data_IF_935015555710
#
_entry.id   IF_935015555710
#
_cell.length_a   1.000
_cell.length_b   1.000
_cell.length_c   1.000
_cell.angle_alpha   90.00
_cell.angle_beta   90.00
_cell.angle_gamma   90.00
#
_symmetry.space_group_name_H-M   'P 1'
#
loop_
_entity.id
_entity.type
_entity.pdbx_description
1 polymer ?
#
# COMPACT_ATOMS: atom_id res chain seq x y z
N UNK A 1 -21.55 -24.75 3.29
CA UNK A 1 -21.91 -23.01 3.74
C UNK A 1 -20.01 -22.32 3.33
N UNK A 2 -20.60 -20.87 2.56
CA UNK A 2 -19.50 -20.48 2.05
C UNK A 2 -19.09 -19.11 3.28
N UNK A 3 -17.98 -18.86 3.22
CA UNK A 3 -17.53 -18.10 4.14
C UNK A 3 -17.32 -16.42 3.49
N UNK A 4 -17.15 -15.45 3.75
CA UNK A 4 -16.87 -14.15 3.22
C UNK A 4 -15.48 -13.88 3.77
N UNK A 5 -14.24 -13.56 3.05
CA UNK A 5 -12.62 -12.86 3.56
C UNK A 5 -13.01 -11.92 2.35
N UNK A 6 -13.00 -10.41 3.29
CA UNK A 6 -12.42 -9.26 2.25
C UNK A 6 -12.17 -7.91 3.31
N UNK A 7 -10.99 -7.21 2.26
CA UNK A 7 -10.83 -6.19 3.38
C UNK A 7 -10.80 -4.95 2.87
N UNK A 8 -10.79 -4.26 2.79
CA UNK A 8 -10.67 -2.80 2.22
C UNK A 8 -9.94 -1.88 3.27
N UNK A 9 -9.05 -0.90 2.64
CA UNK A 9 -8.36 -0.20 3.05
C UNK A 9 -8.05 1.15 2.75
N UNK A 10 -7.58 1.89 3.30
CA UNK A 10 -7.32 3.57 2.26
C UNK A 10 -6.34 3.99 3.36
N UNK A 11 -5.40 3.76 2.98
CA UNK A 11 -4.25 4.64 3.54
C UNK A 11 -3.00 4.82 2.77
N UNK A 12 -1.81 5.16 3.10
CA UNK A 12 -0.58 5.54 2.60
C UNK A 12 0.60 4.74 2.29
N UNK A 13 0.99 4.84 1.05
CA UNK A 13 2.26 3.57 0.82
C UNK A 13 3.55 4.02 1.64
N UNK A 14 3.88 3.72 2.06
CA UNK A 14 5.18 3.54 3.51
C UNK A 14 6.31 3.69 2.74
N UNK A 15 6.85 2.77 1.72
CA UNK A 15 7.80 2.89 0.76
C UNK A 15 7.48 2.20 -0.78
N UNK A 16 8.11 2.39 -1.49
CA UNK A 16 7.75 2.30 -2.74
C UNK A 16 7.64 0.69 -2.97
N UNK A 17 6.93 -0.29 -3.68
CA UNK A 17 6.53 -1.36 -4.27
C UNK A 17 8.33 -2.05 -4.51
N UNK A 18 8.06 -2.93 -4.22
CA UNK A 18 9.32 -4.37 -4.62
C UNK A 18 8.59 -5.25 -5.06
N UNK A 19 9.12 -5.46 -6.60
CA UNK A 19 8.20 -6.58 -7.63
C UNK A 19 9.89 -7.74 -7.89
N UNK A 20 8.97 -8.82 -7.96
CA UNK A 20 9.79 -10.29 -8.50
C UNK A 20 9.02 -10.97 -9.46
N UNK A 21 10.10 -12.08 -9.71
CA UNK A 21 9.25 -12.93 -10.30
C UNK A 21 9.48 -14.44 -9.56
N UNK A 22 8.22 -15.15 -9.91
CA UNK A 22 8.44 -16.36 -8.96
C UNK A 22 9.35 -17.76 -9.82
N UNK A 23 9.85 -18.27 -9.74
CA UNK A 23 10.29 -19.53 -10.20
C UNK A 23 9.50 -19.97 -11.65
N UNK A 24 8.26 -19.59 -11.67
CA UNK A 24 7.49 -20.14 -12.65
C UNK A 24 7.25 -18.72 -13.36
N UNK A 25 7.85 -17.87 -13.08
CA UNK A 25 7.75 -16.40 -13.81
C UNK A 25 6.55 -15.93 -13.68
N UNK A 26 6.05 -15.92 -12.83
CA UNK A 26 4.57 -14.70 -12.49
C UNK A 26 4.92 -13.66 -11.40
N UNK A 27 4.51 -12.34 -12.09
CA UNK A 27 4.91 -11.30 -11.31
C UNK A 27 4.40 -10.99 -9.91
N UNK A 28 4.83 -10.59 -8.80
CA UNK A 28 3.89 -10.69 -7.54
C UNK A 28 4.93 -9.24 -7.06
N UNK A 29 4.04 -8.05 -6.86
CA UNK A 29 4.04 -6.93 -6.41
C UNK A 29 4.49 -6.95 -4.78
N UNK A 30 4.97 -6.51 -3.64
CA UNK A 30 4.70 -6.51 -2.47
C UNK A 30 4.73 -5.08 -2.18
N UNK A 31 3.97 -4.55 -1.13
CA UNK A 31 4.01 -3.51 -0.39
C UNK A 31 3.28 -2.78 0.95
N UNK A 32 3.57 -2.39 1.47
CA UNK A 32 2.86 -1.60 3.16
C UNK A 32 2.10 -0.35 2.82
N UNK A 33 1.29 -0.87 3.65
CA UNK A 33 0.23 0.31 3.62
C UNK A 33 -0.26 0.74 5.04
N UNK A 34 0.08 2.10 5.15
CA UNK A 34 0.09 2.66 6.87
C UNK A 34 -1.71 3.24 6.27
N UNK A 35 -2.35 2.78 8.19
CA UNK A 35 -3.89 3.64 7.96
C UNK A 35 -3.71 4.02 9.28
N UNK A 36 -4.07 5.29 9.42
CA UNK A 36 -4.70 6.05 10.36
C UNK A 36 -5.49 6.53 11.08
N UNK A 37 -5.69 6.19 12.59
CA UNK A 37 -7.25 6.61 13.17
C UNK A 37 -6.87 7.59 14.27
N UNK A 38 -7.41 8.69 14.37
CA UNK A 38 -7.53 9.87 15.61
C UNK A 38 -8.92 10.00 16.01
N UNK A 39 -8.93 10.10 17.54
CA UNK A 39 -10.05 10.17 18.10
C UNK A 39 -9.29 10.60 19.12
N UNK A 40 -10.35 11.32 19.87
CA UNK A 40 -10.58 12.29 21.08
C UNK A 40 -10.88 11.12 22.28
N UNK A 41 -10.48 11.05 22.68
CA UNK A 41 -11.09 10.41 24.15
C UNK A 41 -11.79 10.95 25.19
N UNK A 42 -12.47 10.13 25.73
CA UNK A 42 -13.41 10.73 27.28
C UNK A 42 -12.62 11.12 27.72
N UNK A 43 -11.18 11.60 28.05
CA UNK A 43 -10.26 12.43 28.72
C UNK A 43 -10.20 13.62 28.11
N UNK A 44 -10.59 14.33 26.97
CA UNK A 44 -10.60 14.93 26.23
C UNK A 44 -9.25 15.42 25.33
N UNK A 45 -8.20 14.46 25.12
CA UNK A 45 -7.09 14.30 24.52
C UNK A 45 -7.13 13.33 23.23
N UNK A 46 -6.58 14.05 21.99
CA UNK A 46 -6.60 13.72 21.19
C UNK A 46 -5.83 12.60 21.09
N UNK A 47 -5.88 11.41 20.58
CA UNK A 47 -5.56 9.98 20.31
C UNK A 47 -4.87 9.59 18.69
N UNK A 48 -3.87 9.41 18.54
CA UNK A 48 -3.63 8.79 17.04
C UNK A 48 -3.06 7.24 17.52
N UNK A 49 -3.57 6.54 16.58
CA UNK A 49 -3.26 5.33 15.85
C UNK A 49 -3.10 4.62 14.99
N UNK A 50 -1.55 3.98 14.46
CA UNK A 50 -0.88 3.46 12.88
C UNK A 50 -1.22 2.06 12.72
N UNK A 51 -1.73 1.85 11.56
CA UNK A 51 -1.46 0.05 11.77
C UNK A 51 -1.10 0.28 10.02
N UNK A 52 -0.29 -1.05 10.12
CA UNK A 52 0.70 -1.56 8.41
C UNK A 52 0.12 -2.28 8.38
N UNK A 53 -0.20 -2.41 6.89
CA UNK A 53 -0.66 -3.83 6.79
C UNK A 53 0.37 -3.90 5.53
N UNK A 54 0.71 -5.27 5.00
CA UNK A 54 1.57 -6.05 4.03
C UNK A 54 0.53 -6.35 3.09
N UNK A 55 0.59 -5.87 1.84
CA UNK A 55 -0.13 -6.16 0.62
C UNK A 55 0.27 -6.67 -0.35
N UNK A 56 0.33 -7.79 -1.12
CA UNK A 56 0.47 -8.25 -2.19
C UNK A 56 -0.06 -8.87 -3.94
N UNK A 57 0.41 -7.89 -4.29
CA UNK A 57 -0.53 -8.49 -6.44
C UNK A 57 0.40 -8.91 -6.66
N UNK A 58 -0.40 -9.87 -7.70
CA UNK A 58 -0.01 -10.83 -8.34
C UNK A 58 -0.68 -10.28 -10.17
N UNK A 59 0.47 -10.92 -10.85
CA UNK A 59 -0.41 -10.53 -12.20
C UNK A 59 0.33 -9.30 -12.73
N UNK A 60 -1.09 -8.81 -13.65
CA UNK A 60 -1.58 -7.52 -14.02
C UNK A 60 -1.05 -7.04 -13.50
N UNK A 61 -1.64 -7.19 -12.13
CA UNK A 61 -2.64 -5.86 -10.69
C UNK A 61 -0.36 -5.47 -10.36
N UNK A 62 0.18 -6.87 -10.08
CA UNK A 62 1.50 -6.74 -9.55
C UNK A 62 2.12 -5.50 -10.97
N UNK A 63 2.12 -5.53 -11.95
CA UNK A 63 2.94 -5.09 -12.71
C UNK A 63 2.38 -3.61 -12.43
N UNK A 64 0.89 -3.22 -12.80
CA UNK A 64 -0.20 -1.79 -12.35
C UNK A 64 0.67 -1.15 -10.99
N UNK A 65 0.75 -1.88 -10.16
CA UNK A 65 1.30 -1.33 -8.81
C UNK A 65 2.83 -1.47 -8.85
N UNK A 66 3.77 -1.55 -9.41
CA UNK A 66 4.87 -1.59 -9.51
C UNK A 66 5.38 -0.32 -10.13
N UNK A 67 4.24 -0.24 -11.32
CA UNK A 67 4.36 1.22 -12.65
C UNK A 67 3.97 2.31 -11.88
N UNK A 68 3.02 2.17 -10.91
CA UNK A 68 2.39 3.58 -10.61
C UNK A 68 2.40 3.78 -9.31
N UNK A 69 2.83 2.74 -8.09
CA UNK A 69 2.76 3.64 -6.67
C UNK A 69 4.36 3.73 -6.37
N UNK A 70 4.11 5.08 -5.42
CA UNK A 70 5.06 5.52 -4.64
C UNK A 70 5.04 5.61 -3.43
N UNK A 71 6.42 5.64 -3.16
CA UNK A 71 6.13 6.19 -1.22
C UNK A 71 5.29 7.21 -1.22
N UNK A 72 4.40 7.24 -0.14
CA UNK A 72 3.75 8.70 -0.06
C UNK A 72 2.12 8.58 -0.39
N UNK A 73 2.04 7.93 -1.23
CA UNK A 73 1.18 8.07 -2.23
C UNK A 73 -0.31 7.18 -1.24
N UNK A 74 -1.65 8.30 -1.34
CA UNK A 74 -2.96 7.60 -0.76
C UNK A 74 -3.78 6.56 -1.56
N UNK A 75 -3.80 5.57 -1.36
CA UNK A 75 -3.99 4.10 -2.03
C UNK A 75 -5.76 3.79 -1.66
N UNK A 76 -6.59 3.37 -2.22
CA UNK A 76 -7.72 2.47 -1.96
C UNK A 76 -6.93 0.77 -2.47
N UNK A 77 -7.32 -0.35 -0.95
CA UNK A 77 -6.83 -1.75 -1.72
C UNK A 77 -7.82 -2.46 -1.25
N UNK A 78 -8.62 -3.30 -2.08
CA UNK A 78 -9.70 -4.00 -1.84
C UNK A 78 -8.90 -5.65 -2.03
N UNK A 79 -9.02 -6.69 -1.23
CA UNK A 79 -8.59 -7.82 -1.33
C UNK A 79 -9.19 -8.92 -0.42
N UNK A 80 -8.22 -9.75 -0.26
CA UNK A 80 -8.95 -10.95 0.95
C UNK A 80 -7.16 -11.07 1.73
N UNK A 81 -7.87 -12.04 3.29
CA UNK A 81 -6.80 -11.95 4.23
C UNK A 81 -6.27 -12.97 3.64
N UNK A 82 -4.91 -13.52 3.95
CA UNK A 82 -4.32 -14.66 3.46
C UNK A 82 -3.54 -14.62 4.51
N UNK A 83 -2.91 -16.17 4.93
CA UNK A 83 -2.00 -16.27 6.01
C UNK A 83 -0.67 -17.08 5.04
N UNK A 84 0.30 -16.69 5.34
CA UNK A 84 1.15 -17.65 4.43
C UNK A 84 2.00 -18.40 5.24
N UNK A 85 2.87 -19.54 5.76
CA UNK A 85 3.92 -20.00 6.27
C UNK A 85 5.01 -20.25 5.66
N UNK A 86 6.47 -20.00 6.83
CA UNK A 86 7.12 -20.62 5.53
C UNK A 86 8.45 -21.31 6.69
N UNK A 87 9.42 -22.00 6.91
CA UNK A 87 10.30 -22.04 7.58
C UNK A 87 11.67 -21.63 6.86
N UNK A 88 12.16 -20.81 8.66
CA UNK A 88 13.59 -20.46 8.22
C UNK A 88 14.94 -21.58 7.83
N UNK A 89 15.74 -20.73 7.80
CA UNK A 89 16.93 -21.97 7.82
C UNK A 89 17.17 -22.49 8.53
N UNK A 90 16.90 -22.39 10.16
CA UNK A 90 17.01 -23.27 11.42
C UNK A 90 15.64 -24.07 11.79
N UNK A 91 14.54 -23.86 10.67
CA UNK A 91 13.46 -25.57 10.23
C UNK A 91 12.73 -24.82 11.43
N UNK A 92 12.67 -23.22 11.64
CA UNK A 92 11.49 -22.24 12.70
C UNK A 92 10.47 -22.29 11.66
N UNK A 93 9.47 -22.34 12.28
CA UNK A 93 8.16 -22.41 11.09
C UNK A 93 7.70 -20.71 11.26
N UNK A 94 7.41 -19.93 10.79
CA UNK A 94 6.68 -18.25 10.69
C UNK A 94 5.73 -18.45 9.60
N UNK A 95 5.19 -17.36 10.39
CA UNK A 95 3.28 -17.28 9.55
C UNK A 95 3.30 -15.43 9.68
N UNK A 96 2.40 -15.31 8.29
CA UNK A 96 2.36 -13.61 8.21
C UNK A 96 1.03 -13.84 7.29
N UNK A 97 0.31 -12.65 8.16
CA UNK A 97 -0.85 -12.28 7.36
C UNK A 97 -0.88 -11.39 6.44
N UNK A 98 -1.41 -11.36 5.08
CA UNK A 98 -1.33 -10.76 3.76
C UNK A 98 -2.21 -10.30 3.33
N UNK A 99 -2.75 -9.11 2.86
CA UNK A 99 -3.73 -8.90 1.93
C UNK A 99 -3.59 -9.43 0.54
N UNK A 100 -4.19 -10.13 -0.03
CA UNK A 100 -3.99 -10.81 -1.37
C UNK A 100 -4.83 -9.65 -2.28
N UNK A 101 -4.38 -8.51 -2.68
CA UNK A 101 -5.09 -7.34 -3.56
C UNK A 101 -5.55 -7.84 -4.56
N UNK A 102 -7.01 -7.15 -4.89
CA UNK A 102 -7.82 -7.61 -6.47
C UNK A 102 -7.64 -6.27 -6.71
N UNK A 103 -7.66 -5.52 -6.14
CA UNK A 103 -8.25 -3.80 -6.41
C UNK A 103 -7.59 -2.85 -6.30
N UNK A 104 -6.72 -1.78 -6.90
CA UNK A 104 -5.99 -0.57 -6.28
C UNK A 104 -6.14 0.39 -6.97
N UNK A 105 -6.73 1.50 -6.56
CA UNK A 105 -7.28 2.94 -6.78
C UNK A 105 -6.12 3.84 -6.23
N UNK A 106 -5.72 4.56 -6.97
CA UNK A 106 -4.67 5.83 -6.54
C UNK A 106 -5.89 6.81 -6.04
N UNK A 107 -5.44 7.57 -4.80
CA UNK A 107 -6.38 8.72 -4.78
C UNK A 107 -5.83 9.84 -4.61
N UNK A 108 -6.51 10.35 -5.37
CA UNK A 108 -5.61 12.27 -4.98
C UNK A 108 -4.96 12.24 -5.69
N UNK A 109 -4.17 13.47 -5.71
CA UNK A 109 -3.17 13.35 -6.68
C UNK A 109 -2.00 12.98 -6.24
N UNK A 110 -0.62 12.50 -7.10
CA UNK A 110 0.15 11.50 -7.15
C UNK A 110 1.01 12.59 -6.12
N UNK A 111 1.51 12.37 -5.26
CA UNK A 111 2.54 13.80 -4.59
C UNK A 111 3.55 13.08 -4.84
N UNK A 112 4.19 14.06 -5.66
CA UNK A 112 5.90 14.08 -5.65
C UNK A 112 6.13 13.77 -4.26
N UNK A 113 7.52 14.08 -3.83
CA UNK A 113 7.66 14.39 -2.60
C UNK A 113 8.41 15.47 -2.62
N UNK A 114 7.91 16.20 -2.26
CA UNK A 114 7.77 17.41 -2.34
C UNK A 114 8.75 17.51 -1.82
N UNK A 115 9.04 18.03 -1.57
CA UNK A 115 9.64 18.78 -1.28
C UNK A 115 9.07 19.84 -1.43
N UNK A 116 8.90 20.53 -0.92
CA UNK A 116 8.59 22.14 -1.36
C UNK A 116 9.10 22.46 -1.64
N UNK A 117 9.55 22.42 -2.44
CA UNK A 117 10.04 22.45 -3.01
C UNK A 117 10.57 22.58 -3.92
N UNK A 118 9.75 22.13 -4.42
CA UNK A 118 9.56 21.58 -5.36
C UNK A 118 8.66 22.57 -5.91
N UNK A 119 8.63 22.55 -5.79
CA UNK A 119 7.73 23.19 -6.20
C UNK A 119 7.44 23.26 -6.65
N UNK A 120 7.96 23.98 -6.72
CA UNK A 120 7.88 24.36 -7.43
C UNK A 120 7.84 23.80 -8.30
N UNK A 121 7.53 24.15 -7.98
CA UNK A 121 7.09 24.10 -9.13
C UNK A 121 6.52 23.36 -9.75
N UNK A 122 7.34 24.14 -9.61
CA UNK A 122 6.41 23.57 -10.53
C UNK A 122 5.77 23.33 -10.60
N UNK A 123 5.80 24.02 -10.44
CA UNK A 123 5.04 24.73 -11.20
C UNK A 123 4.34 24.38 -11.42
N UNK A 124 4.93 24.32 -10.81
CA UNK A 124 3.98 24.63 -11.77
C UNK A 124 3.96 24.71 -12.39
N UNK A 125 4.27 24.71 -11.99
CA UNK A 125 3.70 24.56 -12.65
C UNK A 125 2.79 24.01 -12.36
N UNK A 126 3.12 24.33 -12.42
CA UNK A 126 2.68 24.31 -13.10
C UNK A 126 2.21 23.87 -13.23
N UNK A 127 2.43 23.82 -12.72
CA UNK A 127 1.76 23.94 -13.24
C UNK A 127 1.19 23.55 -13.36
N UNK A 128 0.94 23.91 -13.43
CA UNK A 128 0.64 23.50 -14.00
C UNK A 128 0.15 22.88 -13.92
N UNK A 129 0.20 22.64 -14.07
CA UNK A 129 0.06 21.93 -14.15
C UNK A 129 -0.89 21.42 -15.00
N UNK A 130 -0.20 21.57 -14.26
CA UNK A 130 -0.73 20.73 -14.26
C UNK A 130 -1.47 19.77 -14.06
N UNK A 131 -1.46 20.21 -14.40
CA UNK A 131 -2.16 19.41 -14.73
C UNK A 131 -2.30 18.68 -13.97
N UNK A 132 -1.67 18.02 -14.32
CA UNK A 132 -2.11 18.18 -14.31
C UNK A 132 -2.42 17.13 -14.58
#
# INVERSE_FOLDING_TARGET
>A
MRGLNKVMIIGSMCRDPEMRYTPSGKAVTSFAVETRRDWTGPDSERHEESEWFNVVAWGNLAEICKQHLVRGQQVYIEGRLQTRGWEDSEGKRHYRTEIVANEMVILGERRLHHDPQHLAHSAEGDGNNDSD
#
